data_IF_678132996495
#
_entry.id   IF_678132996495
#
_cell.length_a   1.000
_cell.length_b   1.000
_cell.length_c   1.000
_cell.angle_alpha   90.00
_cell.angle_beta   90.00
_cell.angle_gamma   90.00
#
_symmetry.space_group_name_H-M   'P 1'
#
loop_
_entity.id
_entity.type
_entity.pdbx_description
1 polymer ?
#
# COMPACT_ATOMS: atom_id res chain seq x y z
N UNK A 1 -4.72 10.01 -13.74
CA UNK A 1 -5.06 10.16 -11.61
C UNK A 1 -4.91 8.73 -11.41
N UNK A 2 -3.77 8.76 -10.29
CA UNK A 2 -3.07 7.19 -10.42
C UNK A 2 -4.33 6.33 -9.62
N UNK A 3 -5.43 5.50 -10.32
CA UNK A 3 -5.63 4.30 -9.69
C UNK A 3 -5.09 3.42 -8.57
N UNK A 4 -4.98 3.38 -7.79
CA UNK A 4 -4.39 1.99 -7.05
C UNK A 4 -5.28 1.38 -6.50
N UNK A 5 -4.93 -0.26 -6.39
CA UNK A 5 -5.79 -0.89 -6.28
C UNK A 5 -5.08 -2.04 -5.02
N UNK A 6 -5.95 -2.38 -3.90
CA UNK A 6 -5.76 -3.31 -3.48
C UNK A 6 -6.16 -5.02 -3.85
N UNK A 7 -4.46 -5.74 -3.72
CA UNK A 7 -4.50 -7.11 -4.41
C UNK A 7 -4.38 -8.27 -3.34
N UNK A 8 -4.83 -9.23 -3.05
CA UNK A 8 -4.63 -10.02 -1.79
C UNK A 8 -3.23 -11.19 -2.56
N UNK A 9 -2.20 -11.50 -1.81
CA UNK A 9 -1.18 -12.16 -2.07
C UNK A 9 -1.49 -13.18 -2.46
N UNK A 10 -1.03 -13.96 -3.32
CA UNK A 10 -1.44 -15.37 -3.40
C UNK A 10 -0.72 -16.35 -2.53
N UNK A 11 0.19 -16.08 -2.54
CA UNK A 11 1.50 -16.86 -1.33
C UNK A 11 1.41 -16.64 -0.06
N UNK A 12 0.67 -15.51 0.44
CA UNK A 12 0.79 -14.68 1.41
C UNK A 12 -0.57 -14.45 1.90
N UNK A 13 -1.62 -15.33 3.33
CA UNK A 13 -2.74 -14.12 3.44
C UNK A 13 -2.91 -13.28 3.98
N UNK A 14 -1.89 -13.08 4.63
CA UNK A 14 -1.68 -11.68 5.45
C UNK A 14 -0.20 -10.39 4.95
N UNK A 15 -1.08 -10.31 3.53
CA UNK A 15 0.05 -9.93 2.87
C UNK A 15 -0.93 -9.20 1.62
N UNK A 16 -0.93 -8.00 1.27
CA UNK A 16 -1.52 -7.34 -0.14
C UNK A 16 -0.81 -6.64 -0.59
N UNK A 17 -0.75 -6.41 -2.10
CA UNK A 17 -0.58 -5.51 -2.92
C UNK A 17 -1.04 -4.31 -3.45
N UNK A 18 -0.45 -3.32 -3.28
CA UNK A 18 -0.70 -2.40 -4.22
C UNK A 18 -0.53 -2.16 -5.23
N UNK A 19 -1.22 -2.05 -6.37
CA UNK A 19 -1.20 -2.20 -7.39
C UNK A 19 -2.00 -0.87 -8.44
N UNK A 20 -0.73 -0.13 -8.77
CA UNK A 20 -1.39 0.52 -9.67
C UNK A 20 -1.72 0.01 -10.96
N UNK A 21 -3.55 -0.02 -11.59
CA UNK A 21 -4.41 -0.64 -12.26
C UNK A 21 -3.89 -0.62 -13.50
N UNK A 22 -3.44 0.88 -14.15
CA UNK A 22 -3.02 1.40 -15.39
C UNK A 22 -2.49 1.05 -15.66
N UNK A 23 -0.67 1.07 -14.93
CA UNK A 23 0.62 0.31 -15.34
C UNK A 23 0.36 -1.21 -15.26
N UNK A 24 -0.60 -1.62 -14.42
CA UNK A 24 -0.20 -3.03 -13.61
C UNK A 24 1.08 -3.77 -12.84
N UNK A 25 1.37 -2.29 -12.21
CA UNK A 25 2.84 -1.90 -11.64
C UNK A 25 2.30 -1.73 -10.29
N UNK A 26 3.36 -2.76 -9.73
CA UNK A 26 2.95 -2.75 -7.61
C UNK A 26 3.88 -1.44 -7.24
N UNK A 27 3.16 -1.07 -6.76
CA UNK A 27 3.68 0.32 -6.01
C UNK A 27 3.77 0.03 -4.47
N UNK A 28 3.28 -1.20 -3.98
CA UNK A 28 3.86 -1.35 -2.51
C UNK A 28 2.86 -2.55 -2.28
N UNK A 29 2.94 -2.71 -0.92
CA UNK A 29 2.19 -4.16 -0.09
C UNK A 29 1.98 -3.48 1.34
N UNK A 30 0.75 -3.96 1.91
CA UNK A 30 0.48 -3.84 2.97
C UNK A 30 0.69 -5.19 3.82
N UNK A 31 1.13 -5.24 4.82
CA UNK A 31 1.06 -6.70 5.41
C UNK A 31 0.76 -6.43 6.80
N UNK A 32 0.60 -7.40 7.40
CA UNK A 32 -0.09 -7.42 8.97
C UNK A 32 1.32 -7.55 9.66
N UNK A 33 1.23 -6.68 10.55
CA UNK A 33 2.35 -6.93 11.36
C UNK A 33 2.42 -7.70 12.78
N UNK A 34 3.28 -7.85 13.56
CA UNK A 34 3.07 -8.93 14.61
C UNK A 34 2.35 -8.36 15.77
N UNK A 35 2.55 -6.83 15.98
CA UNK A 35 1.51 -5.76 16.75
C UNK A 35 0.27 -5.92 16.39
N UNK A 36 -0.27 -6.36 15.18
CA UNK A 36 -1.28 -6.91 15.33
C UNK A 36 -2.29 -5.61 13.87
N UNK A 37 -1.29 -4.64 13.67
CA UNK A 37 -2.06 -3.72 12.93
C UNK A 37 -1.50 -4.23 11.47
N UNK A 38 -1.94 -3.27 10.25
CA UNK A 38 -1.73 -3.26 8.85
C UNK A 38 -0.32 -2.14 8.93
N UNK A 39 0.38 -2.21 7.97
CA UNK A 39 1.46 -1.41 7.36
C UNK A 39 1.66 -1.56 5.76
N UNK A 40 1.79 -0.35 5.75
CA UNK A 40 2.22 -0.10 4.22
C UNK A 40 3.90 0.13 4.26
N UNK A 41 4.83 -1.11 3.45
CA UNK A 41 5.59 -0.69 2.79
C UNK A 41 5.41 -0.29 0.72
N UNK A 42 6.33 0.78 1.12
CA UNK A 42 6.43 1.56 -0.08
C UNK A 42 7.22 0.94 -1.29
N UNK A 43 7.16 0.51 -2.53
CA UNK A 43 8.16 0.01 -3.51
C UNK A 43 8.02 0.91 -4.77
N UNK A 44 9.26 0.99 -5.13
CA UNK A 44 9.48 1.77 -6.29
C UNK A 44 9.73 3.42 -6.34
N UNK A 45 9.92 3.82 -7.55
CA UNK A 45 10.12 5.20 -7.38
C UNK A 45 9.43 6.40 -7.48
N UNK A 46 7.90 5.86 -6.99
CA UNK A 46 6.52 6.78 -7.25
C UNK A 46 6.55 7.07 -5.96
N UNK A 47 6.93 6.68 -5.19
CA UNK A 47 7.18 7.32 -3.76
C UNK A 47 7.68 8.10 -3.37
N UNK A 48 8.04 9.43 -2.13
CA UNK A 48 8.85 10.71 -2.02
C UNK A 48 9.36 9.47 -1.24
N UNK A 49 11.28 9.77 -1.33
CA UNK A 49 12.32 9.15 -0.84
C UNK A 49 12.08 9.57 1.04
N UNK A 50 11.47 10.58 0.79
CA UNK A 50 11.01 11.26 2.30
C UNK A 50 9.87 10.76 3.53
N UNK A 51 8.82 9.86 2.35
CA UNK A 51 7.63 9.72 2.90
C UNK A 51 7.65 8.06 3.53
N UNK A 52 7.75 7.93 4.87
CA UNK A 52 8.32 6.94 5.26
C UNK A 52 6.75 6.60 5.90
N UNK A 53 5.98 5.49 5.55
CA UNK A 53 4.95 4.40 6.33
C UNK A 53 5.44 3.82 7.24
N UNK A 54 6.51 3.40 7.48
CA UNK A 54 6.77 2.44 8.60
C UNK A 54 6.44 3.09 10.50
N UNK A 55 5.69 4.08 10.12
CA UNK A 55 4.92 4.80 11.23
C UNK A 55 3.65 4.70 11.33
N UNK A 56 2.85 4.41 10.22
CA UNK A 56 1.38 4.18 9.91
C UNK A 56 0.70 3.25 10.60
N UNK A 57 0.15 3.29 11.30
CA UNK A 57 -0.42 1.84 11.85
C UNK A 57 -2.11 1.94 11.37
N UNK A 58 -2.57 0.94 10.68
CA UNK A 58 -3.95 0.97 9.96
C UNK A 58 -4.99 -0.32 10.86
N UNK A 59 -5.78 -0.08 10.86
CA UNK A 59 -6.75 -1.13 11.64
C UNK A 59 -7.40 -2.04 10.88
N UNK A 60 -7.53 -1.77 9.46
CA UNK A 60 -7.37 -2.42 8.12
C UNK A 60 -6.94 -2.14 7.03
N UNK A 61 -6.42 -3.17 6.20
CA UNK A 61 -5.88 -3.01 5.07
C UNK A 61 -6.82 -2.18 4.02
N UNK A 62 -8.29 -1.85 3.83
CA UNK A 62 -8.66 -1.15 3.30
C UNK A 62 -8.81 0.79 3.91
N UNK A 63 -8.05 0.55 4.71
CA UNK A 63 -7.77 2.63 4.97
C UNK A 63 -6.23 2.63 4.82
N UNK A 64 -5.54 1.23 5.16
CA UNK A 64 -4.06 1.83 3.91
C UNK A 64 -4.38 1.87 2.58
N UNK A 65 -5.11 1.07 1.72
CA UNK A 65 -5.57 1.49 0.30
C UNK A 65 -5.88 2.71 0.29
N UNK A 66 -6.98 3.55 1.19
CA UNK A 66 -7.52 4.88 1.24
C UNK A 66 -6.43 6.08 1.06
N UNK A 67 -5.21 5.52 2.29
CA UNK A 67 -4.28 6.65 2.16
C UNK A 67 -3.28 6.25 0.71
N UNK A 68 -2.70 5.16 0.51
CA UNK A 68 -1.98 5.02 -0.76
C UNK A 68 -2.94 5.43 -2.17
N UNK A 69 -4.14 5.47 -2.37
CA UNK A 69 -5.07 6.42 -3.13
C UNK A 69 -4.90 8.30 -2.64
N UNK A 70 -5.15 8.24 -1.54
CA UNK A 70 -5.05 9.70 -1.36
C UNK A 70 -3.57 10.15 -2.26
N UNK A 71 -2.71 9.73 -1.50
CA UNK A 71 -1.08 9.77 -1.53
C UNK A 71 -0.85 10.41 -3.13
N UNK A 72 -1.65 8.98 -4.33
CA UNK A 72 -1.40 9.39 -5.48
C UNK A 72 -2.20 9.78 -6.39
N UNK A 73 -3.59 10.09 -5.60
CA UNK A 73 -4.69 10.87 -6.49
C UNK A 73 -4.30 12.46 -6.32
N UNK A 74 -3.44 12.77 -5.43
CA UNK A 74 -3.16 14.16 -5.10
C UNK A 74 -2.09 14.47 -6.39
N UNK A 75 -1.57 13.71 -7.14
CA UNK A 75 0.15 13.83 -7.59
C UNK A 75 -0.36 13.57 -9.36
#
# INVERSE_FOLDING_TARGET
MATIELQPHNENSETWLLVWAERQEIVGRVRRGEDGWFHITAHGPHWSPMKSFAGDKFDDPSEALKQAQAYFGNR
#
